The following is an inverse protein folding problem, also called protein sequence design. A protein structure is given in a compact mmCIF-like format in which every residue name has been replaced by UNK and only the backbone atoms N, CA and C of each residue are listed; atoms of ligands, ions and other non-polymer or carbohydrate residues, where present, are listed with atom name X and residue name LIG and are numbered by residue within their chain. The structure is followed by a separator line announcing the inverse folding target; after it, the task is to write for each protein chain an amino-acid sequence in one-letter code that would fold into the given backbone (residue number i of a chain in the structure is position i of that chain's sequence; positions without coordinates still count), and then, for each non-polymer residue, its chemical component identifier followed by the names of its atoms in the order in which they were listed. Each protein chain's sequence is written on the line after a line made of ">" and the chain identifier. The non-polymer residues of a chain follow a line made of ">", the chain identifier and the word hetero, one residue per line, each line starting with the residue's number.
data_IF_819065722855
#
_entry.id   IF_819065722855
#
_cell.length_a   1.000
_cell.length_b   1.000
_cell.length_c   1.000
_cell.angle_alpha   90.00
_cell.angle_beta   90.00
_cell.angle_gamma   90.00
#
_symmetry.space_group_name_H-M   'P 1'
#
loop_
_entity.id
_entity.type
_entity.pdbx_description
1 polymer ?
#
# COMPACT_ATOMS: atom_id res chain seq x y z
N UNK A 1 -25.01 -27.47 -34.72
CA UNK A 1 -23.81 -28.59 -34.77
C UNK A 1 -23.10 -27.41 -34.98
N UNK A 2 -22.26 -27.43 -36.59
CA UNK A 2 -21.21 -26.36 -37.20
C UNK A 2 -21.14 -25.23 -36.34
N UNK A 3 -22.51 -24.48 -36.41
CA UNK A 3 -22.29 -22.83 -36.77
C UNK A 3 -22.17 -22.57 -34.62
N UNK A 4 -22.24 -23.76 -33.67
CA UNK A 4 -22.60 -23.82 -32.41
C UNK A 4 -20.93 -23.60 -32.34
N UNK A 5 -20.43 -24.75 -32.59
CA UNK A 5 -18.80 -24.75 -32.75
C UNK A 5 -17.80 -23.67 -32.80
N UNK A 6 -18.59 -23.30 -34.31
CA UNK A 6 -17.91 -21.66 -34.79
C UNK A 6 -18.10 -20.67 -33.40
N UNK A 7 -19.52 -20.36 -33.20
CA UNK A 7 -19.31 -19.71 -31.92
C UNK A 7 -19.04 -19.95 -30.96
N UNK A 8 -18.66 -21.36 -30.41
CA UNK A 8 -17.86 -21.46 -28.82
C UNK A 8 -16.65 -20.99 -29.69
N UNK A 9 -15.68 -21.57 -30.70
CA UNK A 9 -14.40 -21.24 -30.98
C UNK A 9 -14.19 -19.67 -31.30
N UNK A 10 -14.95 -19.04 -31.55
CA UNK A 10 -15.00 -17.33 -31.53
C UNK A 10 -15.22 -16.93 -30.02
N UNK A 11 -15.83 -17.30 -29.06
CA UNK A 11 -15.63 -16.90 -27.53
C UNK A 11 -14.80 -17.16 -27.16
N UNK A 12 -14.02 -18.93 -27.33
CA UNK A 12 -12.83 -18.81 -26.48
C UNK A 12 -11.62 -17.98 -27.13
N UNK A 13 -11.69 -17.61 -28.84
CA UNK A 13 -11.02 -16.57 -29.06
C UNK A 13 -10.32 -15.21 -28.36
N UNK A 14 -12.26 -14.38 -28.55
CA UNK A 14 -11.85 -13.42 -27.25
C UNK A 14 -11.78 -13.43 -26.06
N UNK A 15 -12.07 -14.31 -24.89
CA UNK A 15 -11.87 -14.76 -24.01
C UNK A 15 -10.14 -14.94 -23.79
N UNK A 16 -9.18 -15.06 -24.77
CA UNK A 16 -8.20 -15.87 -24.38
C UNK A 16 -7.17 -13.86 -24.95
N UNK A 17 -7.85 -13.53 -25.92
CA UNK A 17 -7.23 -12.31 -26.00
C UNK A 17 -7.67 -11.03 -24.42
N UNK A 18 -8.85 -11.40 -23.71
CA UNK A 18 -9.25 -10.24 -22.49
C UNK A 18 -8.24 -11.02 -21.12
N UNK A 19 -7.83 -12.20 -21.29
CA UNK A 19 -7.00 -12.74 -20.23
C UNK A 19 -5.64 -12.72 -20.34
N UNK A 20 -5.04 -12.42 -22.08
CA UNK A 20 -3.97 -12.04 -22.43
C UNK A 20 -3.94 -10.10 -21.98
N UNK A 21 -4.72 -9.62 -22.06
CA UNK A 21 -4.66 -8.43 -21.75
C UNK A 21 -4.73 -8.05 -19.99
N UNK A 22 -5.51 -8.57 -19.73
CA UNK A 22 -5.84 -8.75 -18.20
C UNK A 22 -4.60 -9.08 -17.30
N UNK A 23 -4.29 -10.13 -17.87
CA UNK A 23 -2.97 -10.80 -17.41
C UNK A 23 -1.54 -9.77 -17.34
N UNK A 24 -1.43 -9.15 -18.52
CA UNK A 24 -0.49 -8.00 -18.49
C UNK A 24 -0.52 -6.94 -17.53
N UNK A 25 -1.92 -6.97 -17.27
CA UNK A 25 -2.40 -5.58 -16.81
C UNK A 25 -1.59 -5.36 -15.27
N UNK A 26 -2.77 -7.32 -14.80
CA UNK A 26 -2.26 -7.60 -13.31
C UNK A 26 -0.48 -7.44 -13.22
N UNK A 27 0.94 -7.78 -13.93
CA UNK A 27 1.81 -8.10 -13.85
C UNK A 27 2.36 -7.00 -13.61
N UNK A 28 1.89 -5.78 -14.36
CA UNK A 28 2.30 -4.28 -14.08
C UNK A 28 1.78 -3.73 -13.23
N UNK A 29 0.63 -3.92 -12.42
CA UNK A 29 0.33 -3.46 -11.22
C UNK A 29 0.68 -4.65 -10.06
N UNK A 30 1.16 -5.72 -10.21
CA UNK A 30 1.80 -6.28 -9.41
C UNK A 30 3.59 -5.72 -8.85
N UNK A 31 3.75 -5.63 -10.07
CA UNK A 31 5.43 -4.88 -10.36
C UNK A 31 5.44 -3.55 -9.45
N UNK A 32 4.42 -2.67 -9.83
CA UNK A 32 4.22 -1.33 -9.16
C UNK A 32 4.14 -1.59 -7.58
N UNK A 33 3.43 -2.22 -7.42
CA UNK A 33 2.80 -2.53 -5.82
C UNK A 33 4.24 -2.63 -5.32
N UNK A 34 4.72 -4.13 -5.73
CA UNK A 34 5.99 -4.88 -5.53
C UNK A 34 7.64 -3.22 -5.23
N UNK A 35 7.50 -2.61 -6.06
CA UNK A 35 8.20 -0.99 -5.93
C UNK A 35 7.81 -0.35 -4.75
N UNK A 36 6.62 -0.29 -4.66
CA UNK A 36 5.86 0.60 -3.20
C UNK A 36 6.37 -0.03 -2.11
N UNK A 37 5.79 -1.35 -2.31
CA UNK A 37 6.28 -1.91 -1.36
C UNK A 37 7.39 -2.45 -0.41
N UNK A 38 8.92 -2.90 -1.66
CA UNK A 38 10.01 -2.14 -0.89
C UNK A 38 10.33 -1.16 -0.58
N UNK A 39 9.83 0.58 -1.51
CA UNK A 39 9.87 1.83 -0.81
C UNK A 39 9.55 1.71 0.33
N UNK A 40 8.59 1.46 1.25
CA UNK A 40 8.08 1.70 2.27
C UNK A 40 9.19 0.37 3.69
N UNK A 41 9.88 -0.75 2.76
CA UNK A 41 10.40 -1.14 4.09
C UNK A 41 11.42 -0.13 3.65
N UNK A 42 12.33 0.18 3.45
CA UNK A 42 13.34 1.21 3.61
C UNK A 42 12.99 2.05 4.26
N UNK A 43 11.81 2.93 3.83
CA UNK A 43 11.22 4.25 4.26
C UNK A 43 11.05 4.17 6.13
N UNK A 44 10.74 2.92 6.48
CA UNK A 44 10.43 2.27 7.73
C UNK A 44 11.32 1.96 8.20
N UNK A 45 12.37 1.73 8.04
CA UNK A 45 13.93 1.34 8.45
C UNK A 45 14.64 2.49 8.77
N UNK A 46 14.27 3.48 7.76
CA UNK A 46 15.15 5.07 8.42
C UNK A 46 14.11 5.90 9.49
N UNK A 47 12.86 5.46 9.69
CA UNK A 47 11.98 5.94 10.57
C UNK A 47 12.08 5.06 11.90
N UNK A 48 12.70 3.52 11.63
CA UNK A 48 13.56 3.26 13.27
C UNK A 48 15.16 3.78 13.56
N UNK A 49 15.37 3.95 12.72
CA UNK A 49 17.04 4.48 12.94
C UNK A 49 16.98 5.82 13.20
N UNK A 50 16.66 6.70 12.46
CA UNK A 50 15.38 7.92 13.61
C UNK A 50 15.30 8.13 14.76
N UNK A 51 13.91 6.58 15.27
CA UNK A 51 13.93 6.70 16.44
C UNK A 51 14.78 6.29 17.23
N UNK A 52 15.67 5.55 16.78
CA UNK A 52 16.93 4.81 17.55
C UNK A 52 17.70 6.15 17.99
N UNK A 53 17.99 7.26 17.09
CA UNK A 53 18.57 8.25 17.40
C UNK A 53 18.11 9.36 18.00
N UNK A 54 16.63 9.44 17.99
CA UNK A 54 16.19 10.71 19.37
C UNK A 54 16.49 10.11 20.14
N UNK A 55 16.04 8.45 21.12
CA UNK A 55 16.12 7.97 21.68
C UNK A 55 17.13 8.24 22.64
N UNK A 56 18.38 8.20 22.05
CA UNK A 56 20.20 8.13 22.83
C UNK A 56 19.74 9.84 23.01
N UNK A 57 19.15 10.43 21.91
CA UNK A 57 19.37 12.01 22.14
C UNK A 57 18.73 12.70 23.36
N UNK A 58 17.40 11.38 23.54
CA UNK A 58 16.10 12.42 24.89
C UNK A 58 17.24 11.60 26.37
N UNK A 59 17.59 10.62 26.42
CA UNK A 59 18.24 9.90 27.39
C UNK A 59 19.40 11.10 27.84
N UNK A 60 20.60 11.50 26.87
CA UNK A 60 20.99 12.69 27.45
C UNK A 60 20.31 14.10 27.79
N UNK A 61 19.60 14.82 27.32
CA UNK A 61 18.77 15.27 27.99
C UNK A 61 17.99 15.22 29.17
N UNK A 62 17.42 13.87 29.30
CA UNK A 62 17.08 13.61 30.27
C UNK A 62 18.51 13.36 31.93
N UNK A 63 19.38 13.08 31.25
CA UNK A 63 20.37 13.29 32.02
C UNK A 63 21.39 14.83 32.69
N UNK A 64 21.08 15.83 31.64
CA UNK A 64 20.57 16.72 31.79
C UNK A 64 20.27 18.03 32.56
N UNK A 65 18.65 17.41 32.23
CA UNK A 65 17.93 17.63 33.41
C UNK A 65 18.21 17.45 34.50
N UNK A 66 18.47 16.36 35.19
CA UNK A 66 18.58 15.52 36.61
C UNK A 66 19.84 16.25 36.61
N UNK A 67 21.17 16.95 36.17
CA UNK A 67 22.36 17.50 36.70
C UNK A 67 21.80 19.06 36.87
N UNK A 68 21.01 19.66 36.08
CA UNK A 68 20.13 20.82 36.32
C UNK A 68 19.51 20.80 38.04
N UNK A 69 19.05 19.52 38.00
CA UNK A 69 18.35 19.50 39.35
C UNK A 69 19.15 19.37 40.78
N UNK A 70 20.10 18.63 40.52
CA UNK A 70 21.32 18.57 41.72
C UNK A 70 22.20 20.20 41.98
N UNK A 71 22.21 20.11 40.87
CA UNK A 71 22.63 21.96 40.77
C UNK A 71 22.04 22.83 41.23
N UNK A 72 20.81 23.00 41.09
CA UNK A 72 19.87 23.76 41.85
C UNK A 72 19.67 23.93 43.29
N UNK A 73 19.37 22.18 43.41
CA UNK A 73 19.37 22.00 45.24
C UNK A 73 20.66 22.02 46.00
N UNK A 74 21.64 22.19 45.19
CA UNK A 74 22.58 22.11 45.64
C UNK A 74 23.10 23.90 45.93
N UNK A 75 22.54 24.76 45.08
CA UNK A 75 22.66 26.46 45.29
C UNK A 75 21.64 25.98 46.54
N UNK A 76 20.42 25.88 46.24
CA UNK A 76 19.45 26.06 47.71
C UNK A 76 20.14 25.58 48.96
N UNK A 77 20.80 24.76 49.26
CA UNK A 77 21.49 24.58 50.69
C UNK A 77 22.81 25.32 50.80
N UNK A 78 23.07 26.24 49.97
CA UNK A 78 24.12 27.10 50.23
C UNK A 78 23.93 28.59 50.62
N UNK A 79 22.78 29.22 49.38
CA UNK A 79 22.13 30.03 49.37
C UNK A 79 20.91 30.37 51.01
N UNK A 80 21.26 31.21 51.60
CA UNK A 80 20.08 31.43 52.85
C UNK A 80 18.87 32.28 51.95
N UNK A 81 17.56 31.58 51.65
CA UNK A 81 16.42 32.50 51.56
C UNK A 81 16.25 32.73 49.99
N UNK A 82 17.09 31.34 49.30
CA UNK A 82 16.62 31.01 47.44
C UNK A 82 15.74 29.51 48.16
N UNK A 83 14.71 29.81 47.10
CA UNK A 83 13.50 28.69 47.34
C UNK A 83 13.74 28.14 45.59
N UNK A 84 13.52 27.03 44.86
CA UNK A 84 13.92 26.60 43.92
C UNK A 84 12.40 25.16 43.66
N UNK A 85 11.79 25.15 44.51
CA UNK A 85 10.56 23.75 44.88
C UNK A 85 10.12 24.20 43.33
N UNK A 86 9.31 24.82 42.76
CA UNK A 86 8.74 25.10 41.72
C UNK A 86 9.67 24.64 40.84
N UNK A 87 10.45 25.27 40.50
CA UNK A 87 11.66 24.86 39.00
C UNK A 87 12.22 23.53 39.24
N UNK A 88 12.42 22.78 40.50
CA UNK A 88 12.70 21.62 40.10
C UNK A 88 11.18 20.75 39.99
N UNK A 89 10.38 20.89 40.33
CA UNK A 89 8.64 20.52 39.76
C UNK A 89 8.99 20.38 38.53
N UNK A 90 8.86 21.40 37.67
CA UNK A 90 8.78 21.86 36.40
C UNK A 90 9.94 20.74 35.89
N UNK A 91 11.54 20.76 36.15
CA UNK A 91 12.62 19.92 35.72
C UNK A 91 12.03 18.31 35.69
N UNK A 92 11.34 18.51 37.06
CA UNK A 92 11.30 16.72 37.08
C UNK A 92 10.03 16.21 35.94
N UNK A 93 8.98 16.82 36.05
CA UNK A 93 7.50 16.98 34.36
C UNK A 93 8.24 17.22 33.58
N UNK A 94 9.48 17.51 33.37
CA UNK A 94 9.71 17.82 31.86
C UNK A 94 10.78 16.36 31.68
N UNK A 95 11.62 16.11 32.63
CA UNK A 95 12.27 14.48 32.82
C UNK A 95 11.16 13.50 32.22
N UNK A 96 9.88 13.46 33.39
CA UNK A 96 8.95 12.47 33.27
C UNK A 96 8.35 12.23 31.70
N UNK A 97 7.88 13.91 31.09
CA UNK A 97 8.08 13.60 29.45
C UNK A 97 8.45 13.02 28.72
N UNK A 98 10.33 13.23 29.00
CA UNK A 98 11.44 12.48 28.11
C UNK A 98 11.28 11.25 28.23
N UNK A 99 10.72 10.78 29.42
CA UNK A 99 10.68 9.02 29.58
C UNK A 99 10.20 8.87 28.81
N UNK A 100 8.72 8.97 28.27
CA UNK A 100 7.45 9.00 27.63
C UNK A 100 7.97 9.19 26.58
N UNK A 101 8.59 9.94 26.10
CA UNK A 101 9.07 9.89 24.55
C UNK A 101 10.14 9.15 23.86
N UNK A 102 10.68 8.50 25.33
CA UNK A 102 11.67 7.06 25.31
C UNK A 102 10.81 6.02 24.80
N UNK A 103 9.97 5.87 25.72
CA UNK A 103 9.07 4.70 25.52
C UNK A 103 8.63 4.30 24.21
N UNK A 104 7.72 5.72 23.66
CA UNK A 104 6.94 5.63 22.34
C UNK A 104 8.02 5.74 21.15
N UNK A 105 9.14 5.94 21.51
CA UNK A 105 10.54 5.88 20.57
C UNK A 105 10.80 4.07 20.43
N UNK A 106 11.22 3.85 21.17
CA UNK A 106 11.09 1.69 21.45
C UNK A 106 9.86 1.04 20.87
N UNK A 107 8.33 1.14 21.21
CA UNK A 107 7.40 1.16 20.54
C UNK A 107 7.64 1.31 19.04
N UNK A 108 7.70 2.89 18.55
CA UNK A 108 8.20 3.50 17.10
C UNK A 108 9.08 2.17 16.63
N UNK A 109 9.95 2.07 16.76
CA UNK A 109 11.25 1.10 16.46
C UNK A 109 10.86 -0.51 16.09
N UNK A 110 9.82 -1.01 17.16
CA UNK A 110 9.60 -2.30 16.97
C UNK A 110 8.14 -2.41 15.83
N UNK A 111 7.51 -1.22 15.96
CA UNK A 111 5.90 -1.03 14.88
C UNK A 111 7.02 -1.07 13.64
N UNK A 112 7.78 -0.28 13.52
CA UNK A 112 8.76 -0.05 12.31
C UNK A 112 9.13 -1.54 12.31
N UNK A 113 9.93 -2.27 12.38
CA UNK A 113 10.46 -3.45 12.14
C UNK A 113 9.27 -4.85 11.54
N UNK A 114 8.35 -4.69 12.25
CA UNK A 114 7.12 -5.43 12.28
C UNK A 114 6.84 -5.26 10.76
N UNK A 115 6.17 -3.76 10.23
CA UNK A 115 5.77 -3.10 9.09
C UNK A 115 7.00 -3.37 8.02
N UNK A 116 8.01 -3.41 8.66
CA UNK A 116 9.22 -3.66 7.06
C UNK A 116 8.77 -4.78 6.79
N UNK A 117 9.24 -5.70 7.92
CA UNK A 117 9.18 -7.23 7.74
C UNK A 117 7.96 -8.16 6.40
N UNK A 118 6.83 -6.85 6.76
CA UNK A 118 5.23 -7.17 6.59
C UNK A 118 5.21 -6.96 4.41
N UNK A 119 6.10 -5.21 4.48
CA UNK A 119 6.20 -4.78 3.09
C UNK A 119 7.32 -6.04 2.88
N UNK A 120 8.35 -6.62 3.02
CA UNK A 120 9.51 -7.52 2.48
C UNK A 120 8.56 -8.59 2.15
N UNK A 121 7.48 -9.21 3.19
CA UNK A 121 6.72 -10.28 2.56
C UNK A 121 5.62 -9.94 1.53
N UNK A 122 5.01 -9.04 1.21
CA UNK A 122 3.92 -8.85 0.25
C UNK A 122 4.65 -8.34 -0.91
N UNK A 123 5.67 -7.84 -0.99
CA UNK A 123 7.00 -7.54 -2.21
C UNK A 123 7.38 -8.80 -2.47
N UNK A 124 7.67 -10.11 -1.69
CA UNK A 124 7.81 -11.41 -1.84
C UNK A 124 6.55 -11.96 -2.65
N UNK A 125 5.72 -12.19 -1.95
CA UNK A 125 4.32 -12.77 -2.49
C UNK A 125 3.86 -11.73 -4.35
N UNK A 126 4.03 -11.34 -4.50
CA UNK A 126 3.64 -10.11 -5.43
C UNK A 126 4.64 -10.70 -6.72
N UNK A 127 5.76 -11.00 -6.60
CA UNK A 127 6.77 -11.69 -7.67
C UNK A 127 5.89 -13.05 -7.98
N UNK A 128 5.44 -13.67 -7.20
CA UNK A 128 4.70 -15.29 -7.22
C UNK A 128 3.66 -14.30 -8.48
N UNK A 129 2.89 -13.55 -7.43
CA UNK A 129 1.45 -13.17 -8.55
C UNK A 129 1.73 -12.71 -10.20
N UNK A 130 3.35 -11.97 -10.17
CA UNK A 130 3.66 -11.57 -11.33
C UNK A 130 4.06 -12.60 -11.83
N UNK A 131 4.48 -13.67 -11.70
CA UNK A 131 4.97 -15.02 -12.50
C UNK A 131 3.54 -15.93 -12.60
N UNK A 132 2.60 -16.49 -12.08
CA UNK A 132 1.50 -16.36 -12.29
C UNK A 132 0.55 -15.58 -13.52
N UNK A 133 0.82 -14.36 -13.39
CA UNK A 133 -0.01 -13.51 -14.52
C UNK A 133 0.92 -13.85 -15.68
N UNK A 134 1.82 -14.08 -15.80
CA UNK A 134 2.93 -14.61 -16.96
C UNK A 134 2.60 -15.86 -17.59
N UNK A 135 2.20 -16.83 -16.88
CA UNK A 135 2.26 -17.70 -17.20
C UNK A 135 0.42 -17.88 -17.98
N UNK A 136 -0.36 -17.26 -16.95
CA UNK A 136 -1.62 -16.72 -17.77
C UNK A 136 -1.99 -16.07 -19.10
N UNK A 137 -1.05 -15.26 -19.36
CA UNK A 137 -0.53 -14.76 -20.35
C UNK A 137 -0.13 -15.54 -21.43
N UNK A 138 0.80 -16.30 -21.28
CA UNK A 138 1.57 -17.51 -22.04
C UNK A 138 0.28 -18.31 -22.11
N UNK A 139 -0.62 -18.88 -21.86
CA UNK A 139 -1.70 -19.50 -21.94
C UNK A 139 -2.66 -19.14 -22.95
N UNK A 140 -2.94 -18.40 -22.54
CA UNK A 140 -3.79 -17.28 -22.95
C UNK A 140 -3.16 -16.83 -24.55
N UNK A 141 -2.26 -16.61 -25.37
CA UNK A 141 -1.17 -16.45 -26.81
C UNK A 141 -1.14 -18.16 -26.80
N UNK A 142 -0.68 -19.37 -26.49
CA UNK A 142 -0.89 -20.72 -27.24
C UNK A 142 -2.47 -21.01 -27.31
N UNK A 143 -3.19 -20.70 -26.52
CA UNK A 143 -4.83 -21.22 -26.48
C UNK A 143 -5.51 -20.06 -28.27
N UNK A 144 -4.78 -18.35 -28.11
CA UNK A 144 -5.43 -17.72 -28.87
C UNK A 144 -4.58 -18.29 -30.55
N UNK A 145 -3.29 -18.53 -30.61
CA UNK A 145 -2.88 -19.16 -31.66
C UNK A 145 -3.46 -20.35 -32.11
N UNK A 146 -3.74 -21.39 -31.03
CA UNK A 146 -4.06 -22.61 -31.63
C UNK A 146 -6.10 -22.56 -32.32
N UNK A 147 -6.28 -21.36 -31.84
CA UNK A 147 -7.77 -21.06 -32.35
C UNK A 147 -8.02 -20.64 -33.60
N UNK A 148 -6.54 -19.81 -33.53
CA UNK A 148 -6.30 -18.92 -35.33
C UNK A 148 -6.20 -19.85 -36.61
N UNK A 149 -6.09 -20.89 -36.10
CA UNK A 149 -6.12 -22.39 -37.25
C UNK A 149 -7.40 -23.02 -37.50
N UNK A 150 -8.48 -22.34 -36.83
CA UNK A 150 -9.64 -22.50 -36.67
C UNK A 150 -10.68 -21.58 -37.70
N UNK A 151 -11.02 -21.65 -39.01
CA UNK A 151 -12.08 -20.80 -39.80
C UNK A 151 -12.95 -20.51 -38.93
N UNK A 152 -13.30 -19.53 -38.37
CA UNK A 152 -14.56 -18.84 -37.81
C UNK A 152 -15.21 -17.78 -38.36
N UNK A 153 -15.78 -17.17 -38.96
CA UNK A 153 -16.15 -16.15 -39.45
C UNK A 153 -17.80 -15.42 -38.59
N UNK A 154 -17.90 -15.96 -37.09
CA UNK A 154 -18.63 -15.30 -36.16
C UNK A 154 -17.97 -15.08 -34.79
N UNK A 155 -17.34 -13.66 -35.36
CA UNK A 155 -16.60 -12.60 -34.10
C UNK A 155 -17.87 -12.38 -32.94
N UNK A 156 -17.70 -12.93 -31.67
CA UNK A 156 -19.13 -12.44 -30.80
C UNK A 156 -18.21 -12.12 -29.38
N UNK A 157 -18.68 -10.89 -29.22
CA UNK A 157 -17.71 -10.13 -28.70
C UNK A 157 -18.41 -10.95 -26.79
N UNK A 158 -17.58 -11.27 -25.81
CA UNK A 158 -17.76 -11.70 -24.51
C UNK A 158 -18.77 -10.69 -23.59
N UNK A 159 -19.53 -11.12 -23.69
CA UNK A 159 -20.74 -10.27 -23.04
C UNK A 159 -20.13 -10.80 -21.42
N UNK A 160 -19.69 -10.42 -20.19
CA UNK A 160 -19.73 -10.33 -19.01
C UNK A 160 -20.97 -10.17 -18.26
N UNK A 161 -21.73 -11.15 -18.22
CA UNK A 161 -22.95 -10.66 -17.08
C UNK A 161 -22.69 -10.90 -15.86
N UNK A 162 -21.64 -10.28 -15.39
CA UNK A 162 -21.41 -9.75 -14.37
C UNK A 162 -22.62 -9.77 -13.32
N UNK A 163 -22.81 -10.66 -12.15
CA UNK A 163 -24.46 -10.44 -11.29
C UNK A 163 -24.83 -9.41 -10.79
N UNK A 164 -24.72 -8.00 -11.11
CA UNK A 164 -24.57 -6.47 -10.77
C UNK A 164 -24.53 -5.71 -12.09
N UNK A 165 -25.65 -5.20 -12.12
CA UNK A 165 -25.96 -3.74 -12.89
C UNK A 165 -26.05 -3.90 -14.44
N UNK A 166 -27.21 -4.53 -14.62
CA UNK A 166 -27.92 -4.02 -16.03
C UNK A 166 -28.59 -2.84 -16.03
N UNK A 167 -27.97 -1.31 -16.34
CA UNK A 167 -28.74 -0.80 -16.65
C UNK A 167 -28.84 -0.11 -18.02
N UNK A 168 -29.78 -0.68 -18.99
CA UNK A 168 -29.92 -0.30 -20.06
C UNK A 168 -29.46 0.89 -20.52
N UNK A 169 -28.81 0.75 -21.98
CA UNK A 169 -28.85 2.38 -22.62
C UNK A 169 -30.39 1.90 -23.25
N UNK A 170 -30.60 3.14 -23.27
CA UNK A 170 -32.33 3.34 -23.89
C UNK A 170 -31.47 4.46 -24.49
N UNK A 171 -31.54 4.80 -26.28
CA UNK A 171 -31.38 5.13 -27.06
C UNK A 171 -32.95 6.25 -27.25
N UNK A 172 -32.51 7.37 -27.08
CA UNK A 172 -33.59 8.30 -27.39
C UNK A 172 -33.74 8.77 -29.15
N UNK A 173 -34.45 7.66 -29.56
CA UNK A 173 -35.12 7.36 -31.01
C UNK A 173 -36.01 8.81 -31.24
N UNK A 174 -36.02 9.51 -31.88
CA UNK A 174 -36.49 10.69 -33.05
C UNK A 174 -37.94 10.98 -32.58
N UNK A 175 -38.37 12.30 -32.25
CA UNK A 175 -39.41 12.89 -32.16
C UNK A 175 -39.78 13.55 -33.40
N UNK A 176 -40.87 13.17 -34.44
CA UNK A 176 -41.36 14.17 -35.51
C UNK A 176 -41.16 15.99 -35.33
N UNK A 177 -40.36 17.06 -36.05
CA UNK A 177 -40.76 18.12 -36.51
C UNK A 177 -42.11 18.67 -36.56
N UNK A 178 -42.52 18.99 -35.77
CA UNK A 178 -43.82 20.20 -36.65
C UNK A 178 -43.92 21.13 -37.37
N UNK A 179 -44.39 20.55 -38.74
CA UNK A 179 -44.75 21.67 -39.76
C UNK A 179 -45.41 23.04 -39.53
N UNK A 180 -44.98 24.12 -40.57
CA UNK A 180 -45.16 24.97 -40.62
C UNK A 180 -47.04 24.97 -40.85
N UNK A 181 -47.80 26.21 -40.19
CA UNK A 181 -49.09 26.17 -40.68
C UNK A 181 -49.41 27.98 -39.86
#
# INVERSE_FOLDING_TARGET
>A
MISELEKTTGQLKTFSEEVEESGRSVQQSAETVREASEQVADSTQKISDDAYNQKERLQSISEDMDSVADSLEAFEAEADGVDFGDSLRRVREVTGALNTAVELGEETMSESENVAGAAEEQAAELNEVSSRAEELVRYAQYLGDGLNNFETDEEHEFVFQTGAGGAGSADPDDGPEPGDD
#
